data_IF_737724153301
#
_entry.id   IF_737724153301
#
_cell.length_a   1.000
_cell.length_b   1.000
_cell.length_c   1.000
_cell.angle_alpha   90.00
_cell.angle_beta   90.00
_cell.angle_gamma   90.00
#
_symmetry.space_group_name_H-M   'P 1'
#
loop_
_entity.id
_entity.type
_entity.pdbx_description
1 polymer ?
2 non-polymer ?
3 water ?
#
# COMPACT_ATOMS: atom_id res chain seq x y z
N UNK A 3 2.97 -9.09 9.05
CA UNK A 3 2.84 -7.72 9.64
C UNK A 3 3.59 -6.68 8.80
N UNK A 4 2.85 -5.65 8.40
CA UNK A 4 3.44 -4.55 7.63
C UNK A 4 4.19 -3.58 8.57
N UNK A 5 5.21 -2.88 8.06
CA UNK A 5 5.83 -1.86 8.93
C UNK A 5 4.83 -0.74 9.28
N UNK A 6 5.17 0.11 10.28
CA UNK A 6 4.21 1.14 10.71
C UNK A 6 3.76 2.08 9.57
N UNK A 7 2.47 2.42 9.55
CA UNK A 7 1.94 3.34 8.56
C UNK A 7 1.37 2.70 7.30
N UNK A 8 1.80 1.49 6.98
CA UNK A 8 1.40 0.84 5.73
C UNK A 8 0.05 0.21 5.80
N UNK A 9 -0.71 0.30 4.71
CA UNK A 9 -2.01 -0.37 4.55
C UNK A 9 -1.99 -1.12 3.23
N UNK A 10 -2.65 -2.27 3.22
CA UNK A 10 -2.90 -3.02 2.00
C UNK A 10 -4.21 -2.52 1.38
N UNK A 11 -4.18 -2.17 0.11
CA UNK A 11 -5.36 -1.61 -0.54
C UNK A 11 -5.64 -2.32 -1.84
N UNK A 12 -6.78 -2.00 -2.44
CA UNK A 12 -7.07 -2.56 -3.75
C UNK A 12 -7.38 -1.46 -4.74
N UNK A 13 -6.79 -1.57 -5.92
CA UNK A 13 -7.01 -0.63 -6.99
C UNK A 13 -8.42 -0.77 -7.56
N UNK A 14 -9.18 0.31 -7.60
CA UNK A 14 -10.53 0.30 -8.19
C UNK A 14 -10.47 0.29 -9.71
N UNK A 15 -9.29 0.50 -10.25
CA UNK A 15 -9.09 0.57 -11.66
C UNK A 15 -8.66 -0.80 -12.23
N UNK A 16 -7.72 -1.48 -11.58
CA UNK A 16 -7.23 -2.78 -12.06
C UNK A 16 -7.60 -4.01 -11.21
N UNK A 17 -8.20 -3.83 -10.04
CA UNK A 17 -8.34 -4.94 -9.11
C UNK A 17 -7.04 -5.42 -8.47
N UNK A 18 -5.90 -4.81 -8.79
CA UNK A 18 -4.65 -5.19 -8.15
C UNK A 18 -4.52 -4.62 -6.74
N UNK A 19 -3.84 -5.39 -5.91
CA UNK A 19 -3.44 -5.00 -4.57
C UNK A 19 -2.29 -3.99 -4.67
N UNK A 20 -2.30 -2.99 -3.79
CA UNK A 20 -1.14 -2.11 -3.67
C UNK A 20 -1.02 -1.72 -2.21
N UNK A 21 0.04 -0.97 -1.91
CA UNK A 21 0.34 -0.58 -0.53
C UNK A 21 0.42 0.92 -0.42
N UNK A 22 -0.17 1.45 0.64
CA UNK A 22 -0.24 2.87 0.83
C UNK A 22 0.25 3.18 2.24
N UNK A 23 1.10 4.19 2.37
CA UNK A 23 1.60 4.59 3.68
C UNK A 23 0.96 5.90 4.09
N UNK A 24 0.14 5.90 5.13
CA UNK A 24 -0.53 7.15 5.46
C UNK A 24 0.30 8.10 6.30
N UNK A 25 1.50 7.69 6.72
CA UNK A 25 2.43 8.62 7.36
C UNK A 25 3.11 9.47 6.29
N UNK A 26 3.63 8.83 5.25
CA UNK A 26 4.38 9.57 4.25
C UNK A 26 3.55 9.89 3.00
N UNK A 27 2.31 9.40 2.94
CA UNK A 27 1.53 9.37 1.70
C UNK A 27 2.16 8.67 0.49
N UNK A 28 3.16 7.82 0.70
CA UNK A 28 3.74 7.04 -0.39
C UNK A 28 2.80 5.89 -0.76
N UNK A 29 2.81 5.50 -2.03
CA UNK A 29 2.12 4.30 -2.46
C UNK A 29 3.06 3.53 -3.34
N UNK A 30 2.90 2.22 -3.40
CA UNK A 30 3.74 1.40 -4.27
C UNK A 30 3.04 0.08 -4.51
N UNK A 31 3.41 -0.58 -5.61
CA UNK A 31 2.81 -1.85 -5.99
C UNK A 31 3.32 -3.00 -5.16
N UNK A 32 4.60 -2.98 -4.82
CA UNK A 32 5.24 -4.08 -4.08
C UNK A 32 5.05 -3.95 -2.56
N UNK A 33 4.89 -5.10 -1.91
CA UNK A 33 4.83 -5.17 -0.46
C UNK A 33 6.09 -4.56 0.15
N UNK A 34 5.94 -3.65 1.13
CA UNK A 34 7.16 -3.07 1.70
C UNK A 34 7.88 -3.99 2.71
N UNK A 35 9.16 -3.66 2.94
CA UNK A 35 9.98 -3.99 4.12
C UNK A 35 11.45 -4.05 3.72
X LIG B 1 -0.20 5.79 12.93
X LIG B 1 -0.01 6.43 13.99
X LIG B 1 -0.28 6.36 11.81
X LIG B 1 -0.36 4.30 12.95
X LIG B 1 -1.37 3.95 11.99
X LIG B 1 0.92 3.57 12.59
X LIG B 1 0.67 2.07 12.62
X LIG B 1 0.21 1.57 13.69
X LIG B 1 0.92 1.36 11.60
#
# INVERSE_FOLDING_TARGET
GSKLPPGWEKRMSRSSGRVYYFNHITNASQWERPSG
LMR C1 O1A O1B C2 O2 C3 C4 O4A O4B
#
